data_IF_490002249286
#
_entry.id   IF_490002249286
#
_cell.length_a   1.000
_cell.length_b   1.000
_cell.length_c   1.000
_cell.angle_alpha   90.00
_cell.angle_beta   90.00
_cell.angle_gamma   90.00
#
_symmetry.space_group_name_H-M   'P 1'
#
loop_
_entity.id
_entity.type
_entity.pdbx_description
1 polymer ?
#
# COMPACT_ATOMS: atom_id res chain seq x y z
N UNK A 1 18.68 10.35 1.04
CA UNK A 1 18.67 8.76 1.55
C UNK A 1 17.36 8.36 2.23
N UNK A 2 16.83 7.94 1.82
CA UNK A 2 15.66 6.98 1.94
C UNK A 2 15.73 4.79 2.39
N UNK A 3 14.89 4.88 3.20
CA UNK A 3 14.95 3.03 3.41
C UNK A 3 13.59 2.38 2.52
N UNK A 4 13.87 1.58 2.00
CA UNK A 4 12.62 1.27 1.25
C UNK A 4 12.78 -0.39 1.29
N UNK A 5 11.79 -0.99 2.16
CA UNK A 5 11.88 -2.56 1.88
C UNK A 5 11.53 -3.05 0.94
N UNK A 6 12.62 -4.20 0.56
CA UNK A 6 12.46 -5.19 -0.56
C UNK A 6 12.68 -6.59 0.15
N UNK A 7 11.92 -7.51 -0.59
CA UNK A 7 11.68 -8.81 -0.92
C UNK A 7 12.24 -9.66 -1.61
N UNK A 8 13.40 -9.23 -1.99
CA UNK A 8 14.10 -10.32 -3.10
C UNK A 8 15.43 -10.50 -2.37
N UNK A 9 16.61 -11.17 -2.32
CA UNK A 9 17.80 -11.45 -2.08
C UNK A 9 18.76 -10.94 -3.29
N UNK A 10 18.63 -9.63 -3.48
CA UNK A 10 19.13 -8.84 -4.21
C UNK A 10 21.04 -8.33 -4.33
N UNK A 11 21.60 -8.42 -4.69
CA UNK A 11 22.95 -7.60 -4.53
C UNK A 11 23.03 -6.25 -4.28
N UNK A 12 23.47 -5.71 -2.93
CA UNK A 12 23.32 -4.06 -2.45
C UNK A 12 23.58 -3.16 -4.20
N UNK A 13 22.63 -2.72 -4.67
CA UNK A 13 22.99 -2.09 -6.16
C UNK A 13 22.90 -0.74 -5.32
N UNK A 14 23.38 0.73 -6.08
CA UNK A 14 22.67 1.77 -6.04
C UNK A 14 21.69 2.37 -6.44
N UNK A 15 20.85 2.35 -5.38
CA UNK A 15 19.67 3.01 -6.07
C UNK A 15 19.47 4.69 -6.16
N UNK A 16 18.67 5.12 -7.22
CA UNK A 16 18.31 6.70 -7.25
C UNK A 16 16.70 6.67 -7.19
N UNK A 17 16.04 7.62 -7.07
CA UNK A 17 15.05 8.10 -7.03
C UNK A 17 14.33 9.39 -6.48
N UNK A 18 12.96 9.34 -6.60
CA UNK A 18 12.35 10.57 -6.31
C UNK A 18 11.02 10.40 -5.97
N UNK A 19 10.44 10.74 -4.90
CA UNK A 19 8.94 11.04 -4.15
C UNK A 19 7.86 11.56 -4.96
N UNK A 20 7.29 10.84 -5.32
CA UNK A 20 6.08 11.04 -5.63
C UNK A 20 4.98 11.77 -5.29
N UNK A 21 4.52 10.90 -4.17
CA UNK A 21 3.08 11.49 -3.03
C UNK A 21 3.86 10.63 -2.13
N UNK A 22 2.98 11.38 -0.68
CA UNK A 22 3.35 11.16 0.53
C UNK A 22 1.69 11.18 0.82
N UNK A 23 1.26 10.02 1.55
CA UNK A 23 -0.49 9.81 1.59
C UNK A 23 -0.73 8.91 3.18
N UNK A 24 -0.95 9.76 4.12
CA UNK A 24 -0.98 9.28 5.59
C UNK A 24 0.24 9.02 6.07
N UNK A 25 0.28 7.87 6.12
CA UNK A 25 1.88 6.65 6.65
C UNK A 25 2.55 6.07 5.59
N UNK A 26 2.19 6.35 4.27
CA UNK A 26 2.34 5.77 2.73
C UNK A 26 3.47 6.89 2.07
N UNK A 27 4.88 6.18 1.65
CA UNK A 27 5.08 6.76 0.81
C UNK A 27 5.34 6.08 -0.66
N UNK A 28 5.22 6.71 -1.62
CA UNK A 28 5.00 6.47 -2.94
C UNK A 28 6.41 7.26 -3.55
N UNK A 29 7.55 6.37 -3.97
CA UNK A 29 8.81 6.59 -4.63
C UNK A 29 8.90 6.06 -6.16
N UNK A 30 9.65 7.13 -7.08
CA UNK A 30 9.75 6.14 -8.69
C UNK A 30 11.34 5.47 -8.29
N UNK A 31 11.69 4.25 -8.06
CA UNK A 31 13.35 4.10 -7.91
C UNK A 31 13.44 3.41 -9.07
N UNK A 32 14.85 3.47 -9.09
CA UNK A 32 15.69 3.10 -10.74
C UNK A 32 17.44 3.20 -10.09
N UNK A 33 18.18 2.40 -10.88
CA UNK A 33 19.42 2.29 -10.80
C UNK A 33 20.29 3.48 -11.07
N UNK A 34 20.62 3.71 -9.78
CA UNK A 34 21.68 4.85 -10.42
C UNK A 34 22.35 4.48 -11.41
N UNK A 35 23.36 6.16 -12.11
CA UNK A 35 24.10 5.77 -13.35
C UNK A 35 25.65 5.51 -12.98
N UNK A 36 25.88 4.18 -13.73
CA UNK A 36 27.43 3.73 -13.07
C UNK A 36 27.61 2.37 -13.95
N UNK A 37 28.54 2.02 -13.53
CA UNK A 37 29.69 0.19 -14.23
C UNK A 37 28.59 -0.73 -13.89
N UNK A 38 27.18 -0.30 -13.07
CA UNK A 38 26.16 -1.47 -13.18
C UNK A 38 24.72 -0.96 -13.39
N UNK A 39 24.61 -0.47 -14.23
CA UNK A 39 23.18 0.48 -14.12
C UNK A 39 22.35 -0.53 -15.06
N UNK A 40 22.75 -1.33 -15.63
CA UNK A 40 22.08 -2.69 -16.56
C UNK A 40 21.98 -3.84 -15.65
N UNK A 41 22.96 -4.29 -14.11
CA UNK A 41 22.76 -5.64 -13.73
C UNK A 41 22.27 -5.54 -12.35
N UNK A 42 21.38 -4.37 -11.87
CA UNK A 42 21.31 -3.99 -11.06
C UNK A 42 19.52 -4.43 -10.58
N UNK A 43 18.94 -5.46 -11.48
CA UNK A 43 17.77 -6.25 -11.53
C UNK A 43 16.41 -5.17 -11.39
N UNK A 44 16.44 -3.96 -11.50
CA UNK A 44 15.21 -2.99 -11.13
C UNK A 44 14.90 -2.81 -13.19
N UNK A 45 13.82 -2.70 -13.19
CA UNK A 45 13.24 -2.59 -14.50
C UNK A 45 13.45 -0.72 -14.72
N UNK A 46 13.16 -0.31 -15.97
CA UNK A 46 13.89 1.09 -16.18
C UNK A 46 13.50 2.01 -14.89
N UNK A 47 12.15 1.81 -14.49
CA UNK A 47 11.92 2.59 -13.48
C UNK A 47 10.91 1.64 -12.73
N UNK A 48 10.71 1.51 -11.55
CA UNK A 48 9.84 0.98 -10.59
C UNK A 48 9.08 2.19 -9.93
N UNK A 49 7.85 1.66 -9.47
CA UNK A 49 6.94 2.61 -8.74
C UNK A 49 6.54 1.89 -7.37
N UNK A 50 7.27 2.56 -6.07
CA UNK A 50 7.13 1.92 -4.99
C UNK A 50 6.12 2.54 -4.41
N UNK A 51 5.32 2.18 -3.44
CA UNK A 51 4.44 3.02 -2.21
C UNK A 51 4.43 1.68 -0.77
N UNK A 52 4.92 2.24 -0.18
CA UNK A 52 5.79 1.63 1.29
C UNK A 52 4.80 2.45 2.48
N UNK A 53 4.56 1.63 3.35
CA UNK A 53 4.51 2.09 4.86
C UNK A 53 4.78 0.95 6.23
N UNK A 54 4.30 1.34 7.02
CA UNK A 54 4.32 0.65 8.23
C UNK A 54 4.21 -0.85 8.18
N UNK A 55 2.80 -1.19 6.93
CA UNK A 55 1.91 -2.26 7.06
C UNK A 55 2.00 -2.93 5.81
N UNK A 56 2.22 -2.10 5.06
CA UNK A 56 2.32 -2.16 3.35
C UNK A 56 3.27 -1.78 2.25
N UNK A 57 3.60 -2.76 1.44
CA UNK A 57 4.63 -2.66 0.06
C UNK A 57 3.48 -2.62 -1.45
N UNK A 58 3.52 -2.11 -1.75
CA UNK A 58 3.16 -2.35 -3.34
C UNK A 58 4.21 -1.91 -4.30
N UNK A 59 4.98 -2.84 -5.34
CA UNK A 59 5.61 -2.17 -6.35
C UNK A 59 4.77 -2.86 -7.46
N UNK A 60 4.66 -1.62 -8.23
CA UNK A 60 4.55 -1.64 -9.83
C UNK A 60 5.63 -1.86 -10.95
N UNK A 61 6.29 -2.48 -11.82
CA UNK A 61 7.36 -2.53 -12.34
C UNK A 61 6.17 -2.36 -13.93
N UNK A 62 6.64 -1.50 -15.21
CA UNK A 62 6.47 -1.95 -16.71
C UNK A 62 7.39 -1.77 -17.34
N UNK A 63 7.60 -1.79 -18.55
CA UNK A 63 8.09 -1.85 -19.69
C UNK A 63 7.60 -2.12 -20.60
N UNK A 64 8.09 -1.75 -22.07
CA UNK A 64 8.12 -2.77 -23.23
C UNK A 64 7.67 -4.13 -22.93
N UNK A 65 6.90 -4.97 -23.52
CA UNK A 65 6.18 -6.06 -23.31
C UNK A 65 6.38 -6.41 -21.95
N UNK A 66 6.74 -6.04 -20.89
CA UNK A 66 6.45 -6.46 -19.40
C UNK A 66 5.46 -5.83 -18.69
N UNK A 67 4.41 -6.09 -17.88
CA UNK A 67 4.14 -5.89 -16.73
C UNK A 67 4.23 -6.73 -15.46
N UNK A 68 4.17 -6.30 -13.83
CA UNK A 68 4.49 -6.82 -13.05
C UNK A 68 4.07 -6.16 -11.67
N UNK A 69 3.23 -6.15 -11.01
CA UNK A 69 3.28 -6.25 -9.17
C UNK A 69 3.61 -7.23 -8.39
N UNK A 70 3.84 -6.80 -7.06
CA UNK A 70 4.51 -7.11 -5.82
C UNK A 70 3.43 -6.43 -5.06
N UNK A 71 2.44 -6.69 -4.73
CA UNK A 71 1.74 -6.28 -3.50
C UNK A 71 1.49 -7.24 -1.70
N UNK A 72 1.96 -6.64 -1.33
CA UNK A 72 2.56 -6.98 0.14
C UNK A 72 2.13 -6.36 1.21
N UNK A 73 1.69 -7.16 2.27
CA UNK A 73 1.09 -7.47 3.47
C UNK A 73 2.25 -7.48 4.63
N UNK A 74 3.10 -6.14 5.08
CA UNK A 74 4.12 -5.95 5.31
C UNK A 74 3.80 -6.33 7.12
N UNK A 75 4.99 -6.72 8.00
CA UNK A 75 4.72 -7.43 9.33
C UNK A 75 5.94 -6.98 9.79
N UNK A 76 6.33 -5.54 9.95
CA UNK A 76 7.55 -4.63 10.11
C UNK A 76 8.79 -5.21 9.27
N UNK A 77 10.05 -5.03 9.95
CA UNK A 77 11.21 -6.00 9.04
C UNK A 77 11.47 -7.26 8.81
N UNK A 78 10.66 -7.96 9.49
CA UNK A 78 10.65 -9.59 9.52
C UNK A 78 10.27 -10.84 8.74
N UNK A 79 8.78 -10.13 8.35
CA UNK A 79 7.88 -10.72 7.19
C UNK A 79 7.39 -10.31 6.53
N UNK A 80 6.66 -10.92 5.12
CA UNK A 80 5.94 -10.24 4.08
C UNK A 80 5.10 -11.13 3.66
N UNK A 81 4.01 -11.05 3.36
CA UNK A 81 3.32 -11.71 2.43
C UNK A 81 3.01 -10.85 1.36
N UNK A 82 2.94 -11.74 0.15
CA UNK A 82 3.11 -11.16 -1.18
C UNK A 82 2.33 -11.77 -2.55
N UNK A 83 1.02 -11.22 -2.67
CA UNK A 83 0.43 -11.55 -3.99
C UNK A 83 1.20 -11.13 -5.22
N UNK A 84 1.83 -11.72 -5.95
CA UNK A 84 2.93 -11.12 -7.12
C UNK A 84 1.69 -11.44 -8.47
N UNK A 85 2.07 -11.23 -8.92
CA UNK A 85 1.44 -11.14 -10.94
C UNK A 85 2.54 -10.39 -12.00
N UNK A 86 2.46 -11.06 -13.13
CA UNK A 86 3.47 -10.84 -14.01
C UNK A 86 2.48 -11.18 -15.23
N UNK A 87 2.66 -9.89 -16.60
CA UNK A 87 2.22 -10.44 -17.76
C UNK A 87 2.99 -9.76 -18.88
N UNK A 88 2.76 -9.93 -20.11
CA UNK A 88 3.62 -9.72 -21.47
C UNK A 88 4.07 -10.79 -21.97
N UNK A 89 5.10 -10.60 -23.16
CA UNK A 89 5.48 -11.32 -24.18
C UNK A 89 7.29 -11.70 -23.38
N UNK A 90 7.46 -10.48 -22.48
CA UNK A 90 8.61 -10.64 -22.12
C UNK A 90 8.50 -11.14 -20.52
N UNK A 91 7.67 -11.54 -19.95
CA UNK A 91 7.26 -12.19 -18.70
C UNK A 91 7.82 -13.49 -18.61
N UNK A 92 9.29 -13.74 -18.00
CA UNK A 92 9.68 -14.69 -17.64
C UNK A 92 8.92 -16.17 -16.91
N UNK A 93 7.85 -15.71 -16.09
CA UNK A 93 7.57 -16.68 -14.95
C UNK A 93 5.45 -15.56 -15.40
N UNK A 94 5.05 -15.71 -15.94
CA UNK A 94 3.33 -14.78 -16.36
C UNK A 94 2.52 -15.52 -15.84
N UNK A 95 2.00 -14.90 -15.06
CA UNK A 95 0.34 -15.56 -14.26
C UNK A 95 0.90 -15.20 -12.47
N UNK A 96 0.43 -15.48 -11.32
CA UNK A 96 0.29 -14.86 -10.31
C UNK A 96 0.90 -16.04 -9.36
N UNK A 97 0.99 -15.50 -7.99
CA UNK A 97 1.63 -16.06 -7.04
C UNK A 97 1.58 -15.91 -5.78
N UNK A 98 1.83 -15.84 -4.55
CA UNK A 98 1.47 -15.60 -3.10
C UNK A 98 2.93 -16.28 -2.59
N UNK A 99 3.39 -15.50 -2.59
CA UNK A 99 4.90 -15.44 -1.35
C UNK A 99 4.96 -14.85 -0.31
N UNK A 100 5.63 -16.02 0.56
CA UNK A 100 5.76 -15.59 1.97
C UNK A 100 7.48 -15.45 2.21
N UNK A 101 7.76 -14.38 2.47
CA UNK A 101 9.00 -13.81 2.57
C UNK A 101 9.41 -13.65 4.37
N UNK A 102 10.55 -14.38 4.54
CA UNK A 102 10.81 -14.10 6.56
C UNK A 102 12.82 -13.90 6.58
N UNK A 103 13.18 -13.91 7.40
CA UNK A 103 14.37 -13.82 8.07
C UNK A 103 14.95 -13.02 6.77
N UNK A 104 15.81 -13.20 6.18
CA UNK A 104 17.15 -13.17 5.36
C UNK A 104 16.54 -12.38 4.02
N UNK A 105 15.11 -13.03 3.50
CA UNK A 105 14.43 -12.36 2.06
C UNK A 105 13.34 -11.11 2.46
N UNK A 106 13.68 -10.60 4.12
CA UNK A 106 13.40 -9.51 4.06
C UNK A 106 14.38 -8.44 4.56
N UNK A 107 14.82 -7.55 3.14
CA UNK A 107 15.89 -7.10 3.01
C UNK A 107 15.33 -5.32 2.93
N UNK A 108 16.12 -4.57 3.20
CA UNK A 108 16.11 -3.00 2.76
C UNK A 108 17.11 -2.25 1.89
N UNK A 109 16.61 -1.30 1.12
CA UNK A 109 17.71 -0.80 0.13
C UNK A 109 17.71 0.69 0.38
N UNK A 110 18.95 1.23 0.62
CA UNK A 110 18.84 2.38 0.56
C UNK A 110 18.81 3.34 -1.07
N UNK A 111 17.60 4.32 -0.89
CA UNK A 111 17.96 4.98 -2.07
C UNK A 111 18.15 6.55 -2.02
N UNK A 112 18.95 7.29 -3.05
CA UNK A 112 19.65 8.13 -3.13
C UNK A 112 18.41 9.23 -3.70
N UNK A 113 17.64 9.84 -3.04
CA UNK A 113 16.31 10.87 -3.21
C UNK A 113 17.39 11.88 -4.27
N UNK A 114 16.93 12.38 -5.41
CA UNK A 114 17.11 13.05 -6.67
C UNK A 114 15.77 13.97 -6.51
N UNK A 115 15.10 13.83 -6.34
CA UNK A 115 13.66 14.72 -6.63
C UNK A 115 12.33 14.21 -5.78
N UNK A 116 11.49 15.69 -5.00
CA UNK A 116 10.43 15.56 -4.29
C UNK A 116 10.92 15.27 -2.78
N UNK A 117 12.25 15.40 -2.60
CA UNK A 117 12.29 15.56 -1.03
C UNK A 117 11.72 16.48 -0.23
N UNK A 118 11.36 17.21 -0.91
CA UNK A 118 10.07 18.41 -0.14
C UNK A 118 8.69 17.48 0.41
N UNK A 119 8.46 16.79 -0.36
CA UNK A 119 7.03 16.00 0.03
C UNK A 119 7.41 15.58 1.71
N UNK A 120 8.80 15.08 1.80
CA UNK A 120 9.09 14.31 2.88
C UNK A 120 8.79 15.48 4.47
N UNK A 121 9.13 16.49 4.28
CA UNK A 121 9.30 17.82 5.33
C UNK A 121 7.43 18.00 5.82
N UNK A 122 6.83 18.09 4.39
CA UNK A 122 5.73 18.59 4.50
C UNK A 122 4.62 17.29 4.69
N UNK A 123 5.07 16.05 5.53
CA UNK A 123 3.99 14.90 5.85
C UNK A 123 3.75 15.46 7.74
N UNK A 124 4.20 16.26 8.15
CA UNK A 124 4.29 17.07 9.49
C UNK A 124 3.00 17.50 9.72
N UNK A 125 1.98 17.33 9.09
CA UNK A 125 0.84 17.23 9.80
C UNK A 125 0.37 17.19 11.25
N UNK A 126 -0.29 18.56 12.01
CA UNK A 126 -0.54 18.56 13.15
C UNK A 126 -1.50 17.67 13.98
N UNK A 127 -1.21 16.87 14.89
CA UNK A 127 -2.10 16.13 15.84
C UNK A 127 -2.96 16.86 16.47
N UNK A 128 -4.26 16.45 15.47
CA UNK A 128 -5.37 16.81 16.00
C UNK A 128 -6.20 16.25 17.20
N UNK A 129 -6.11 17.15 18.32
CA UNK A 129 -6.42 16.60 19.26
C UNK A 129 -7.97 15.79 19.38
N UNK A 130 -7.83 14.38 19.59
CA UNK A 130 -9.18 13.88 19.53
C UNK A 130 -9.70 14.17 21.13
N UNK A 131 -11.05 15.40 21.27
CA UNK A 131 -11.99 15.30 22.48
C UNK A 131 -12.44 14.02 22.69
N UNK A 132 -11.73 13.66 23.77
CA UNK A 132 -12.87 12.61 24.65
C UNK A 132 -14.24 12.71 24.60
N UNK A 133 -15.01 12.14 23.97
CA UNK A 133 -16.35 12.39 24.09
C UNK A 133 -16.97 10.73 25.11
N UNK A 134 -16.29 11.30 26.27
CA UNK A 134 -17.35 10.40 27.79
C UNK A 134 -18.82 10.82 27.15
N UNK A 135 -19.16 9.72 26.34
CA UNK A 135 -20.85 9.23 26.23
C UNK A 135 -21.03 8.25 27.38
N UNK A 136 -21.58 8.59 28.51
CA UNK A 136 -21.92 7.18 29.51
C UNK A 136 -23.07 6.48 29.04
N UNK A 137 -22.87 4.79 29.66
CA UNK A 137 -23.82 3.95 29.84
C UNK A 137 -25.00 3.97 30.46
N UNK A 138 -26.17 3.76 29.84
CA UNK A 138 -27.42 3.17 30.73
C UNK A 138 -28.34 2.55 30.17
N UNK A 139 -28.79 1.53 30.68
CA UNK A 139 -30.00 0.65 29.99
C UNK A 139 -31.16 0.77 30.52
N UNK A 140 -32.45 0.09 29.96
CA UNK A 140 -33.60 0.07 30.75
C UNK A 140 -34.45 0.70 31.26
N UNK A 141 -35.98 0.58 31.29
CA UNK A 141 -36.80 -0.47 30.31
C UNK A 141 -38.16 0.56 30.41
N UNK A 142 -38.79 -0.03 29.40
CA UNK A 142 -40.26 -0.54 29.63
C UNK A 142 -41.49 0.14 29.88
N UNK A 143 -42.61 -0.14 28.91
CA UNK A 143 -44.18 0.34 29.28
C UNK A 143 -44.94 1.59 28.59
N UNK A 144 -45.41 0.72 27.32
CA UNK A 144 -46.70 1.38 27.10
C UNK A 144 -47.86 1.92 26.96
N UNK A 145 -47.89 2.25 25.66
CA UNK A 145 -49.36 3.42 25.08
C UNK A 145 -49.77 3.50 23.64
N UNK A 146 -50.91 2.72 23.95
CA UNK A 146 -51.78 2.65 22.33
C UNK A 146 -53.51 2.11 22.75
N UNK A 147 -54.41 2.38 22.04
CA UNK A 147 -54.71 2.45 20.51
C UNK A 147 -55.77 3.44 20.22
N UNK A 148 -55.84 3.34 18.99
CA UNK A 148 -57.37 4.62 18.26
C UNK A 148 -57.11 6.00 17.92
N UNK A 149 -57.75 6.41 16.70
CA UNK A 149 -58.57 6.17 15.52
C UNK A 149 -58.63 6.81 14.61
N UNK A 150 -58.68 6.72 13.20
CA UNK A 150 -59.57 5.10 13.11
C UNK A 150 -59.42 5.41 11.32
N UNK A 151 -59.91 4.88 10.68
CA UNK A 151 -60.38 4.30 9.01
C UNK A 151 -59.39 5.03 7.62
N UNK A 152 -59.67 4.71 6.34
CA UNK A 152 -60.17 3.23 6.41
C UNK A 152 -60.05 3.09 4.85
N UNK A 153 -60.44 1.51 4.64
CA UNK A 153 -59.39 0.78 3.91
C UNK A 153 -60.10 0.65 2.30
N UNK A 154 -59.93 0.24 1.50
CA UNK A 154 -60.65 -0.43 0.29
C UNK A 154 -59.58 -0.89 -0.49
N UNK A 155 -59.34 -2.48 -0.83
CA UNK A 155 -58.79 -3.54 -1.86
C UNK A 155 -59.52 -3.29 -2.95
N UNK A 156 -58.30 -3.78 -3.37
CA UNK A 156 -58.60 -5.10 -4.81
C UNK A 156 -56.79 -5.48 -5.43
N UNK A 157 -57.09 -6.61 -6.01
CA UNK A 157 -56.02 -7.08 -6.48
C UNK A 157 -56.13 -7.40 -7.98
N UNK A 158 -55.20 -8.52 -8.33
CA UNK A 158 -54.21 -8.51 -9.70
C UNK A 158 -54.72 -8.94 -10.97
N UNK A 159 -53.99 -8.70 -11.71
CA UNK A 159 -53.53 -9.48 -13.08
C UNK A 159 -52.02 -9.67 -13.26
#
# INVERSE_FOLDING_TARGET
VITVPFFYNETPFRLEGSIVAIESQTTTARVYCARGPHYGDCGFFPYETITFGPNTYNNYMSDEGFTGTQDCKTFGNTQAVCAEWATGSEANFPGSSTMTYTGTDVTSLQVTITGGAEKLTSATATPTAVTSLTSSTSASSSTSGSPSNTGAATALNPA
#
